data_IF_883041797747
#
_entry.id   IF_883041797747
#
_cell.length_a   1.000
_cell.length_b   1.000
_cell.length_c   1.000
_cell.angle_alpha   90.00
_cell.angle_beta   90.00
_cell.angle_gamma   90.00
#
_symmetry.space_group_name_H-M   'P 1'
#
loop_
_entity.id
_entity.type
_entity.pdbx_description
1 polymer ?
#
# COMPACT_ATOMS: atom_id res chain seq x y z
N UNK A 1 -40.22 16.21 26.69
CA UNK A 1 -38.40 15.38 27.89
C UNK A 1 -38.62 14.36 26.17
N UNK A 2 -37.69 14.08 25.94
CA UNK A 2 -36.18 14.58 26.05
C UNK A 2 -35.88 15.50 24.65
N UNK A 3 -35.12 17.00 24.84
CA UNK A 3 -34.54 17.17 23.53
C UNK A 3 -32.95 17.57 23.42
N UNK A 4 -32.31 16.38 23.15
CA UNK A 4 -30.63 16.01 22.74
C UNK A 4 -30.81 17.25 21.84
N UNK A 5 -30.14 18.81 22.13
CA UNK A 5 -29.89 19.29 20.97
C UNK A 5 -28.14 19.22 20.63
N UNK A 6 -27.45 18.73 19.67
CA UNK A 6 -26.71 17.86 19.01
C UNK A 6 -25.29 19.25 19.26
N UNK A 7 -24.33 18.96 20.06
CA UNK A 7 -23.31 19.56 20.63
C UNK A 7 -22.02 19.16 19.49
N UNK A 8 -21.64 18.91 18.40
CA UNK A 8 -21.00 18.66 17.74
C UNK A 8 -19.69 19.84 17.33
N UNK A 9 -20.54 21.13 17.13
CA UNK A 9 -19.23 22.53 17.07
C UNK A 9 -18.17 22.31 18.12
N UNK A 10 -17.79 21.79 18.87
CA UNK A 10 -16.86 22.23 19.93
C UNK A 10 -15.95 21.44 20.08
N UNK A 11 -15.46 20.41 19.28
CA UNK A 11 -14.41 19.33 19.68
C UNK A 11 -13.56 20.19 18.21
N UNK A 12 -13.92 20.42 17.14
CA UNK A 12 -12.45 20.93 16.23
C UNK A 12 -12.38 22.65 17.02
N UNK A 13 -13.24 23.21 17.52
CA UNK A 13 -12.76 24.56 18.04
C UNK A 13 -12.62 24.30 19.34
N UNK A 14 -11.82 22.82 20.28
CA UNK A 14 -11.42 23.16 21.37
C UNK A 14 -10.42 22.32 20.89
N UNK A 15 -9.87 21.80 19.93
CA UNK A 15 -8.82 20.82 19.94
C UNK A 15 -7.54 22.75 19.48
N UNK A 16 -8.62 23.54 18.93
CA UNK A 16 -7.49 25.36 18.42
C UNK A 16 -7.89 25.89 19.90
N UNK A 17 -8.88 25.77 20.58
CA UNK A 17 -8.91 26.58 22.27
C UNK A 17 -8.22 25.78 23.37
N UNK A 18 -7.99 24.80 23.28
CA UNK A 18 -7.40 24.05 24.27
C UNK A 18 -5.74 24.26 24.35
N UNK A 19 -5.21 24.28 23.41
CA UNK A 19 -3.99 24.37 23.20
C UNK A 19 -3.89 26.27 23.46
N UNK A 20 -4.56 26.80 23.91
CA UNK A 20 -4.86 28.44 24.02
C UNK A 20 -5.81 28.77 25.81
N UNK A 21 -6.05 28.27 26.72
CA UNK A 21 -6.82 28.86 27.56
C UNK A 21 -6.65 27.43 28.85
N UNK A 22 -6.16 27.34 29.35
CA UNK A 22 -6.30 27.52 31.07
C UNK A 22 -5.20 27.91 31.46
N UNK A 23 -5.22 28.93 32.68
CA UNK A 23 -4.42 29.35 33.59
C UNK A 23 -4.45 29.12 34.96
N UNK A 24 -2.78 29.28 34.77
CA UNK A 24 -2.27 29.61 36.33
C UNK A 24 -0.95 29.34 36.88
N UNK A 25 0.09 30.16 36.33
CA UNK A 25 0.93 30.82 37.04
C UNK A 25 2.47 30.12 36.34
N UNK A 26 3.53 31.78 36.11
CA UNK A 26 4.55 31.94 36.08
C UNK A 26 5.30 31.39 34.89
N UNK A 27 5.94 32.76 34.10
CA UNK A 27 6.56 33.40 33.88
C UNK A 27 7.66 32.58 32.85
N UNK A 28 8.05 32.59 31.78
CA UNK A 28 8.58 33.73 30.93
C UNK A 28 8.51 34.09 29.63
N UNK A 29 8.25 35.55 29.19
CA UNK A 29 7.76 36.43 28.49
C UNK A 29 7.58 36.03 27.28
N UNK A 30 6.35 36.13 26.72
CA UNK A 30 5.64 36.03 25.65
C UNK A 30 5.52 37.66 24.64
N UNK A 31 6.55 37.25 24.02
CA UNK A 31 5.99 37.58 22.52
C UNK A 31 4.61 37.72 22.00
N UNK A 32 3.67 38.28 22.46
CA UNK A 32 2.40 38.50 21.43
C UNK A 32 2.15 38.94 20.41
N UNK A 33 2.49 37.24 19.21
CA UNK A 33 1.91 37.13 17.90
C UNK A 33 0.56 37.35 18.27
N UNK A 34 -0.29 38.33 18.00
CA UNK A 34 -1.46 38.88 17.13
C UNK A 34 -1.75 38.50 15.80
N UNK A 35 -2.50 37.37 15.85
CA UNK A 35 -2.97 36.79 13.56
C UNK A 35 -3.89 37.08 13.93
N UNK A 36 -4.37 38.20 12.89
CA UNK A 36 -5.59 38.60 12.22
C UNK A 36 -6.03 37.49 10.76
N UNK A 37 -6.04 36.58 11.22
CA UNK A 37 -6.70 35.77 9.81
C UNK A 37 -7.69 34.77 9.87
N UNK A 38 -8.79 35.06 9.04
CA UNK A 38 -9.96 33.66 8.87
C UNK A 38 -8.82 32.75 8.49
N UNK A 39 -8.89 31.18 8.58
CA UNK A 39 -8.10 30.46 7.79
C UNK A 39 -9.73 30.00 6.75
N UNK A 40 -9.24 30.03 5.26
CA UNK A 40 -10.05 29.57 4.07
C UNK A 40 -10.63 28.42 4.36
N UNK A 41 -9.92 27.30 4.16
CA UNK A 41 -10.12 26.10 3.92
C UNK A 41 -8.99 25.10 4.73
N UNK A 42 -9.75 23.84 5.27
CA UNK A 42 -8.53 22.48 5.84
C UNK A 42 -9.01 21.33 5.62
N UNK A 43 -7.99 20.45 5.26
CA UNK A 43 -8.41 19.43 4.61
C UNK A 43 -7.28 18.20 5.31
N UNK A 44 -8.35 17.06 5.62
CA UNK A 44 -7.71 16.28 6.54
C UNK A 44 -7.85 14.57 6.15
N UNK A 45 -6.42 14.08 5.87
CA UNK A 45 -6.38 13.04 5.96
C UNK A 45 -6.66 12.20 7.66
N UNK A 46 -6.56 10.92 8.20
CA UNK A 46 -6.93 11.01 9.23
C UNK A 46 -5.36 10.24 10.09
N UNK A 47 -4.57 11.33 9.38
CA UNK A 47 -2.92 11.67 9.34
C UNK A 47 -2.54 12.96 9.69
N UNK A 48 -2.97 13.98 9.19
CA UNK A 48 -2.79 15.37 9.42
C UNK A 48 -3.93 15.98 8.91
N UNK A 49 -3.93 17.68 9.36
CA UNK A 49 -4.67 18.59 8.99
C UNK A 49 -4.21 19.62 8.57
N UNK A 50 -4.40 19.49 7.47
CA UNK A 50 -3.57 21.19 6.57
C UNK A 50 -4.84 21.92 6.30
N UNK A 51 -4.21 23.21 6.81
CA UNK A 51 -4.41 24.32 6.94
C UNK A 51 -4.51 25.46 5.73
N UNK A 52 -4.89 26.25 4.88
CA UNK A 52 -4.25 26.91 4.06
C UNK A 52 -4.73 28.59 4.81
N UNK A 53 -3.97 29.61 5.19
CA UNK A 53 -4.31 30.79 5.55
C UNK A 53 -3.33 31.67 4.23
N UNK A 54 -4.18 33.04 3.87
CA UNK A 54 -3.94 33.93 3.10
C UNK A 54 -2.27 33.94 3.12
N UNK A 55 -1.68 33.87 3.63
CA UNK A 55 -0.01 34.11 3.96
C UNK A 55 1.05 32.83 4.47
N UNK A 56 0.17 31.81 4.30
CA UNK A 56 0.72 30.37 5.13
C UNK A 56 0.30 29.56 5.03
N UNK A 57 0.93 28.30 4.51
CA UNK A 57 -0.09 26.85 4.51
C UNK A 57 0.75 26.31 6.05
N UNK A 58 -0.06 25.78 6.63
CA UNK A 58 0.64 24.91 7.75
C UNK A 58 -0.09 23.60 7.95
N UNK A 59 0.51 22.45 8.24
CA UNK A 59 0.68 21.38 8.16
C UNK A 59 0.73 21.15 9.45
N UNK A 60 -0.48 20.91 10.13
CA UNK A 60 -0.60 19.90 11.63
C UNK A 60 -0.39 18.56 11.32
N UNK A 61 0.23 17.93 12.09
CA UNK A 61 0.38 16.73 12.59
C UNK A 61 -0.30 16.71 14.12
N UNK A 62 -1.75 16.30 14.36
CA UNK A 62 -2.39 16.43 15.36
C UNK A 62 -1.88 15.26 15.64
N UNK A 63 -1.11 13.83 16.09
CA UNK A 63 -0.89 12.95 16.27
C UNK A 63 0.83 13.34 17.08
N UNK A 64 1.90 13.92 16.47
CA UNK A 64 2.94 14.48 16.60
C UNK A 64 3.18 15.85 17.67
N UNK A 65 2.17 16.42 17.22
CA UNK A 65 1.71 18.07 18.31
C UNK A 65 3.34 18.83 17.55
N UNK A 66 3.67 18.51 15.75
CA UNK A 66 4.58 19.38 15.71
C UNK A 66 3.58 20.15 14.37
N UNK A 67 4.27 21.41 14.26
CA UNK A 67 3.83 22.91 13.39
C UNK A 67 4.70 22.69 12.09
N UNK A 68 4.61 22.14 11.20
CA UNK A 68 5.14 22.90 9.96
C UNK A 68 4.56 23.62 9.20
N UNK A 69 5.04 25.32 9.45
CA UNK A 69 4.24 26.09 8.33
C UNK A 69 5.33 26.60 7.00
N UNK A 70 4.75 26.45 6.08
CA UNK A 70 5.73 26.68 4.89
C UNK A 70 4.91 28.03 5.10
N UNK A 71 5.94 28.88 4.66
CA UNK A 71 5.71 30.73 4.11
C UNK A 71 5.60 30.60 2.10
N UNK A 72 4.95 29.49 2.17
CA UNK A 72 4.99 29.72 0.33
C UNK A 72 4.40 31.34 -0.03
N UNK A 73 5.44 31.78 -0.72
CA UNK A 73 5.81 33.06 -1.29
C UNK A 73 4.29 33.64 -2.25
N UNK A 74 3.16 32.94 -2.17
CA UNK A 74 1.93 32.69 -2.98
C UNK A 74 0.59 32.42 -1.84
N UNK A 75 -0.24 33.06 -1.73
CA UNK A 75 -1.79 32.74 -1.43
C UNK A 75 -2.40 31.33 -1.39
N UNK A 76 -3.09 30.65 -1.13
CA UNK A 76 -3.66 29.09 -0.99
C UNK A 76 -4.67 29.53 -0.96
N UNK A 77 -5.32 29.23 -1.97
CA UNK A 77 -7.14 29.25 -2.13
C UNK A 77 -7.42 28.08 -1.40
N UNK A 78 -7.17 26.75 -1.87
CA UNK A 78 -7.91 25.32 -1.41
C UNK A 78 -5.94 24.38 -1.35
N UNK A 79 -6.60 23.55 -0.63
CA UNK A 79 -5.77 22.20 0.02
C UNK A 79 -6.23 21.18 0.29
N UNK A 80 -5.66 20.10 -0.51
CA UNK A 80 -6.04 18.58 -0.30
C UNK A 80 -4.23 17.93 0.19
N UNK A 81 -4.64 17.01 1.12
CA UNK A 81 -3.47 16.19 1.46
C UNK A 81 -3.03 15.31 0.80
N UNK A 82 -2.38 15.03 0.53
CA UNK A 82 -1.50 13.55 -0.41
C UNK A 82 -1.17 12.78 0.48
N UNK A 83 -0.54 11.54 -0.31
CA UNK A 83 0.03 10.53 0.82
C UNK A 83 0.89 11.23 1.57
N UNK A 84 2.14 11.90 1.29
CA UNK A 84 3.32 12.30 1.83
C UNK A 84 3.55 13.55 2.19
N UNK A 85 2.27 14.37 1.57
CA UNK A 85 2.30 15.45 1.72
C UNK A 85 1.55 16.71 1.49
N UNK A 86 0.92 17.27 0.17
CA UNK A 86 -0.37 17.98 0.35
C UNK A 86 -0.18 18.99 -1.47
N UNK A 87 -1.49 18.67 -1.88
CA UNK A 87 -1.61 19.85 -3.10
C UNK A 87 -2.16 21.04 -2.47
N UNK A 88 -2.28 22.06 -3.23
CA UNK A 88 -2.88 23.26 -3.41
C UNK A 88 -2.71 23.88 -4.17
N UNK A 89 -4.04 25.11 -4.64
CA UNK A 89 -4.30 25.80 -5.61
C UNK A 89 -3.40 27.50 -5.05
N UNK A 90 -2.54 28.03 -5.97
CA UNK A 90 -1.90 29.01 -5.74
C UNK A 90 -2.59 30.29 -6.10
N UNK A 91 -2.87 31.54 -5.82
CA UNK A 91 -3.70 32.81 -5.93
C UNK A 91 -3.73 33.16 -7.26
N UNK A 92 -2.06 32.65 -7.96
CA UNK A 92 -2.27 32.87 -9.60
C UNK A 92 -2.75 32.43 -10.49
N UNK A 93 -3.98 31.19 -9.85
CA UNK A 93 -4.42 30.13 -10.60
C UNK A 93 -3.54 28.96 -11.29
N UNK A 94 -2.35 28.62 -10.28
CA UNK A 94 -1.59 27.49 -10.52
C UNK A 94 -1.56 26.48 -9.26
N UNK A 95 -1.14 25.50 -9.75
CA UNK A 95 -1.72 24.29 -9.05
C UNK A 95 0.08 23.96 -8.17
N UNK A 96 0.20 23.66 -6.84
CA UNK A 96 1.44 23.25 -5.89
C UNK A 96 1.58 22.27 -5.46
N UNK A 97 2.60 21.41 -5.91
CA UNK A 97 2.56 19.80 -4.53
C UNK A 97 3.96 20.10 -3.86
N UNK A 98 3.47 19.67 -2.76
CA UNK A 98 4.22 19.27 -1.34
C UNK A 98 4.92 17.92 -1.51
N UNK A 99 6.30 17.63 -0.82
CA UNK A 99 6.56 16.76 -0.52
C UNK A 99 7.67 16.62 0.52
N UNK A 100 7.22 15.87 1.82
CA UNK A 100 7.96 16.02 3.35
C UNK A 100 9.28 16.10 3.21
N UNK A 101 10.21 15.44 1.95
CA UNK A 101 11.39 15.23 2.03
C UNK A 101 11.88 15.94 1.10
N UNK A 102 11.07 16.69 0.10
CA UNK A 102 11.80 17.45 -1.28
C UNK A 102 10.96 18.71 -1.08
N UNK A 103 11.24 20.11 -1.88
CA UNK A 103 11.26 21.01 -2.05
C UNK A 103 9.66 21.22 -2.85
N UNK A 104 8.51 22.61 -2.13
CA UNK A 104 7.79 22.73 -3.17
C UNK A 104 7.94 22.82 -5.07
N UNK A 105 7.26 22.16 -5.69
CA UNK A 105 7.44 21.80 -7.05
C UNK A 105 5.87 22.52 -7.42
N UNK A 106 5.86 22.95 -8.16
CA UNK A 106 5.05 23.78 -9.11
C UNK A 106 4.65 22.92 -10.47
N UNK A 107 3.23 22.23 -10.39
CA UNK A 107 2.14 21.88 -10.99
C UNK A 107 2.42 22.02 -12.29
N UNK A 108 2.79 21.51 -13.73
CA UNK A 108 2.41 21.85 -15.31
C UNK A 108 1.10 21.47 -15.53
N UNK A 109 0.26 22.32 -15.29
CA UNK A 109 -0.95 22.33 -15.69
C UNK A 109 -1.81 22.95 -16.84
N UNK A 110 -2.26 22.70 -17.66
CA UNK A 110 -2.87 23.82 -18.45
C UNK A 110 -4.41 24.39 -18.20
N UNK A 111 -4.61 25.43 -17.63
CA UNK A 111 -5.75 25.87 -17.64
C UNK A 111 -5.51 27.13 -16.54
N UNK A 112 -7.30 27.54 -16.51
CA UNK A 112 -7.15 28.99 -15.57
C UNK A 112 -8.16 29.21 -14.11
N UNK A 113 -8.78 28.24 -13.93
CA UNK A 113 -9.52 28.07 -13.09
C UNK A 113 -9.48 26.18 -12.74
N UNK A 114 -9.13 26.40 -11.37
CA UNK A 114 -8.37 25.12 -10.53
C UNK A 114 -9.38 24.78 -9.58
N UNK A 115 -9.90 23.45 -9.30
CA UNK A 115 -11.01 23.04 -8.08
C UNK A 115 -10.57 21.52 -7.42
N UNK A 116 -9.74 21.60 -6.39
CA UNK A 116 -9.78 20.44 -5.31
C UNK A 116 -10.60 19.52 -4.89
N UNK A 117 -10.88 19.01 -5.47
CA UNK A 117 -12.45 17.29 -5.45
C UNK A 117 -12.01 16.82 -4.45
N UNK A 118 -10.65 15.91 -3.91
CA UNK A 118 -10.50 15.27 -2.86
C UNK A 118 -9.21 14.00 -3.47
N UNK A 119 -8.98 13.70 -2.80
CA UNK A 119 -8.04 12.36 -2.84
C UNK A 119 -8.58 11.03 -3.36
N UNK A 120 -8.02 10.36 -4.34
CA UNK A 120 -8.43 9.22 -4.73
C UNK A 120 -6.48 8.42 -4.95
N UNK A 121 -7.02 6.99 -4.11
CA UNK A 121 -5.74 6.33 -3.92
C UNK A 121 -4.37 7.57 -3.53
N UNK A 122 -3.42 7.75 -4.28
CA UNK A 122 -2.25 8.37 -4.24
C UNK A 122 -2.45 10.02 -4.75
N UNK A 123 -3.60 10.12 -5.15
CA UNK A 123 -3.53 11.43 -5.97
C UNK A 123 -4.66 12.27 -5.74
N UNK A 124 -4.43 13.46 -5.56
CA UNK A 124 -5.39 14.64 -5.52
C UNK A 124 -5.76 14.54 -6.75
N UNK A 125 -7.19 14.68 -7.04
CA UNK A 125 -7.96 14.65 -8.25
C UNK A 125 -8.36 16.07 -8.33
N UNK A 126 -8.41 16.78 -9.25
CA UNK A 126 -7.99 18.22 -9.46
C UNK A 126 -9.30 18.55 -11.03
N UNK A 127 -10.25 19.08 -10.50
CA UNK A 127 -10.72 19.70 -12.00
C UNK A 127 -10.29 20.80 -12.53
N UNK A 128 -9.98 21.22 -13.64
CA UNK A 128 -9.85 22.36 -14.47
C UNK A 128 -10.59 22.97 -15.40
N UNK A 129 -11.12 23.93 -15.42
CA UNK A 129 -11.87 24.83 -16.09
C UNK A 129 -13.31 23.91 -15.75
N UNK A 130 -13.76 23.32 -14.83
CA UNK A 130 -14.66 23.21 -15.05
C UNK A 130 -15.12 21.84 -15.84
N UNK A 131 -14.27 20.93 -17.09
CA UNK A 131 -14.52 20.45 -17.78
C UNK A 131 -13.83 18.99 -17.89
N UNK A 132 -12.28 19.49 -17.16
CA UNK A 132 -11.13 18.71 -17.49
C UNK A 132 -10.89 18.11 -15.99
N UNK A 133 -10.99 16.52 -16.10
CA UNK A 133 -9.93 15.91 -14.62
C UNK A 133 -8.55 15.18 -14.62
N UNK A 134 -8.17 16.23 -14.03
CA UNK A 134 -6.30 15.56 -13.92
C UNK A 134 -6.20 14.81 -12.11
N UNK A 135 -5.03 13.73 -12.25
CA UNK A 135 -4.46 13.87 -10.87
C UNK A 135 -3.36 14.51 -10.89
N UNK A 136 -3.10 14.37 -9.99
CA UNK A 136 -2.11 15.28 -9.20
C UNK A 136 -1.36 14.23 -8.24
N UNK A 137 0.01 14.24 -8.14
CA UNK A 137 0.56 13.31 -6.78
C UNK A 137 1.53 14.67 -5.87
N UNK A 138 2.04 13.94 -4.95
CA UNK A 138 2.99 15.07 -4.10
C UNK A 138 4.01 15.43 -4.74
N UNK A 139 4.48 14.79 -5.56
CA UNK A 139 6.11 15.14 -6.11
C UNK A 139 5.49 15.99 -7.30
N UNK A 140 4.45 16.70 -7.85
CA UNK A 140 4.02 17.40 -8.41
C UNK A 140 3.81 16.18 -10.14
N UNK A 141 3.45 14.94 -9.93
CA UNK A 141 3.60 14.06 -11.95
C UNK A 141 1.88 14.49 -11.70
N UNK A 142 1.47 14.59 -13.34
CA UNK A 142 0.04 14.36 -13.63
C UNK A 142 -0.30 13.10 -13.96
N UNK A 143 -1.14 12.86 -13.67
CA UNK A 143 -1.84 11.52 -14.87
C UNK A 143 -3.09 11.76 -14.86
N UNK A 144 -3.62 11.53 -15.97
CA UNK A 144 -4.36 11.29 -16.81
C UNK A 144 -5.66 9.95 -16.57
N UNK A 145 -7.09 9.36 -16.94
CA UNK A 145 -7.79 8.52 -16.66
C UNK A 145 -7.48 7.74 -15.69
N UNK A 146 -6.99 8.23 -14.53
CA UNK A 146 -6.60 7.31 -13.31
C UNK A 146 -7.94 7.48 -12.54
N UNK A 147 -8.37 8.77 -12.55
CA UNK A 147 -10.11 8.69 -11.76
C UNK A 147 -11.29 7.95 -12.65
N UNK A 148 -12.11 7.11 -12.39
CA UNK A 148 -12.70 6.23 -13.03
C UNK A 148 -14.15 6.73 -12.90
N UNK A 149 -14.38 7.75 -12.57
CA UNK A 149 -15.89 8.37 -12.04
C UNK A 149 -15.94 9.91 -12.93
N UNK A 150 -17.21 10.91 -13.03
CA UNK A 150 -17.30 11.76 -13.87
C UNK A 150 -17.88 12.58 -12.95
N UNK A 151 -17.21 12.82 -11.82
CA UNK A 151 -17.81 13.38 -10.81
C UNK A 151 -16.83 14.57 -10.62
N UNK A 152 -17.88 15.78 -10.59
CA UNK A 152 -17.62 17.36 -10.60
C UNK A 152 -17.23 18.16 -9.08
N UNK A 153 -17.90 17.42 -8.23
CA UNK A 153 -18.54 17.88 -6.71
C UNK A 153 -17.44 17.18 -6.11
N UNK A 154 -17.06 17.97 -4.57
CA UNK A 154 -15.88 17.85 -3.36
C UNK A 154 -16.46 15.91 -3.35
N UNK A 155 -15.54 15.31 -3.09
CA UNK A 155 -15.62 13.79 -2.22
C UNK A 155 -14.70 13.08 -1.73
N UNK A 156 -15.09 12.19 -0.54
CA UNK A 156 -14.22 11.43 0.47
C UNK A 156 -14.14 10.25 -0.23
N UNK A 157 -13.17 9.89 -0.64
CA UNK A 157 -12.63 8.54 -0.16
C UNK A 157 -12.55 7.29 0.66
N UNK A 158 -13.17 6.30 0.79
CA UNK A 158 -12.78 5.09 1.56
C UNK A 158 -11.95 4.29 0.78
N UNK A 159 -11.43 3.26 2.03
CA UNK A 159 -10.37 2.10 1.38
C UNK A 159 -11.42 0.97 0.38
N UNK A 160 -10.84 0.71 -0.42
CA UNK A 160 -11.36 -0.19 -1.65
C UNK A 160 -12.01 0.79 -2.62
N UNK A 161 -11.73 2.01 -3.14
CA UNK A 161 -12.17 2.38 -4.28
C UNK A 161 -13.54 3.13 -4.17
N UNK A 162 -14.04 3.07 -2.72
CA UNK A 162 -15.39 3.66 -2.72
C UNK A 162 -15.35 5.51 -2.30
N UNK A 163 -16.44 5.83 -3.08
CA UNK A 163 -16.07 6.99 -2.67
C UNK A 163 -17.74 7.97 -2.07
N UNK A 164 -17.66 8.94 -1.46
CA UNK A 164 -18.97 9.68 -1.35
C UNK A 164 -18.44 11.23 -1.42
N UNK A 165 -19.78 11.37 -2.02
CA UNK A 165 -20.02 12.90 -2.86
C UNK A 165 -21.47 13.44 -2.57
N UNK A 166 -21.71 14.40 -2.31
CA UNK A 166 -22.84 15.42 -2.16
C UNK A 166 -23.08 15.77 -3.80
N UNK A 167 -24.09 15.37 -4.64
CA UNK A 167 -24.61 16.32 -5.76
C UNK A 167 -25.60 17.63 -5.72
N UNK A 168 -25.41 18.08 -6.81
CA UNK A 168 -26.05 19.70 -6.34
C UNK A 168 -27.84 19.79 -6.26
N UNK A 169 -28.52 18.35 -5.68
CA UNK A 169 -29.62 18.80 -5.00
C UNK A 169 -29.69 18.00 -3.52
N UNK A 170 -28.31 18.47 -2.95
CA UNK A 170 -28.41 17.51 -1.18
C UNK A 170 -28.62 16.10 -1.79
N UNK A 171 -28.39 15.37 -2.45
CA UNK A 171 -28.18 13.76 -2.47
C UNK A 171 -26.90 13.29 -2.39
N UNK A 172 -26.84 12.40 -1.16
CA UNK A 172 -25.51 11.77 -0.87
C UNK A 172 -25.60 10.49 -1.52
N UNK A 173 -24.55 10.83 -2.03
CA UNK A 173 -23.93 9.33 -2.96
C UNK A 173 -22.85 8.38 -2.57
N UNK A 174 -22.95 7.37 -2.56
CA UNK A 174 -21.74 6.59 -2.35
C UNK A 174 -21.84 5.26 -3.93
N UNK A 175 -20.40 5.73 -4.27
CA UNK A 175 -20.06 5.08 -5.21
C UNK A 175 -19.15 4.00 -4.57
N UNK A 176 -19.59 2.56 -5.18
CA UNK A 176 -18.44 1.30 -4.96
C UNK A 176 -18.27 0.61 -6.15
N UNK A 177 -17.57 0.32 -6.61
CA UNK A 177 -16.72 -1.02 -7.50
C UNK A 177 -18.31 -0.98 -8.81
N UNK A 178 -18.82 -0.20 -9.11
CA UNK A 178 -19.88 -0.38 -10.38
C UNK A 178 -21.38 -0.19 -9.74
N UNK A 179 -21.56 0.21 -8.24
CA UNK A 179 -22.92 0.50 -7.97
C UNK A 179 -22.58 1.82 -7.41
N UNK A 180 -23.77 2.61 -7.14
CA UNK A 180 -24.19 3.95 -6.62
C UNK A 180 -24.93 3.62 -6.08
N UNK A 181 -25.16 3.97 -4.27
CA UNK A 181 -26.18 4.14 -3.46
C UNK A 181 -26.60 5.58 -3.48
N UNK A 182 -28.01 5.98 -3.62
CA UNK A 182 -28.30 7.23 -3.34
C UNK A 182 -29.53 8.01 -2.17
N UNK A 183 -28.64 7.81 -0.78
CA UNK A 183 -29.64 9.16 0.11
C UNK A 183 -29.84 10.20 -0.32
N UNK A 184 -31.42 11.09 -0.37
CA UNK A 184 -32.35 11.58 -0.30
C UNK A 184 -32.01 12.56 0.44
N UNK A 185 -32.24 14.27 0.57
CA UNK A 185 -32.57 15.36 1.55
C UNK A 185 -31.57 15.32 2.44
N UNK A 186 -29.94 15.57 1.92
CA UNK A 186 -28.86 15.87 2.91
C UNK A 186 -28.39 17.31 2.75
N UNK A 187 -28.82 18.36 3.53
CA UNK A 187 -28.31 19.60 3.38
C UNK A 187 -27.35 20.39 3.87
N UNK A 188 -25.88 19.32 3.63
CA UNK A 188 -24.60 19.47 3.22
C UNK A 188 -23.71 19.94 2.11
N UNK A 189 -22.91 21.14 1.78
CA UNK A 189 -22.11 21.51 0.85
C UNK A 189 -21.01 20.20 0.05
N UNK A 190 -20.79 20.09 1.06
CA UNK A 190 -19.09 19.49 0.95
C UNK A 190 -18.94 18.37 1.80
N UNK A 191 -19.05 16.89 1.94
CA UNK A 191 -18.54 15.69 2.85
C UNK A 191 -17.38 15.83 2.97
N UNK A 192 -16.78 15.97 4.71
CA UNK A 192 -15.18 16.27 5.00
C UNK A 192 -15.39 14.75 5.67
N UNK A 193 -14.06 13.96 5.81
CA UNK A 193 -13.97 12.77 6.54
C UNK A 193 -13.20 13.59 8.35
N UNK A 194 -14.12 13.28 8.84
CA UNK A 194 -13.37 13.88 10.50
C UNK A 194 -12.75 12.19 10.98
N UNK A 195 -11.53 12.13 10.03
CA UNK A 195 -10.86 10.72 10.63
C UNK A 195 -10.51 11.39 11.88
N UNK A 196 -10.85 11.00 13.20
CA UNK A 196 -10.31 11.02 14.49
C UNK A 196 -9.97 9.36 14.45
N UNK A 197 -8.63 8.89 14.81
CA UNK A 197 -8.27 7.40 14.58
C UNK A 197 -8.75 7.10 16.34
N UNK A 198 -9.93 6.15 16.25
CA UNK A 198 -10.41 5.93 17.62
C UNK A 198 -9.34 4.77 18.25
N UNK A 199 -8.23 5.40 18.34
CA UNK A 199 -7.78 3.79 19.16
C UNK A 199 -7.92 5.07 20.58
N UNK A 200 -7.93 3.84 21.84
CA UNK A 200 -8.14 4.37 23.06
C UNK A 200 -6.67 5.07 23.21
N UNK A 201 -6.52 6.06 24.23
CA UNK A 201 -5.27 6.96 24.83
C UNK A 201 -4.24 5.46 25.17
N UNK A 202 -3.01 4.85 25.28
CA UNK A 202 -2.69 3.96 25.40
C UNK A 202 -1.55 4.63 26.28
N UNK A 203 -1.76 4.62 27.84
CA UNK A 203 -0.70 5.30 28.24
C UNK A 203 0.83 4.33 28.27
N UNK A 204 1.25 3.61 27.42
CA UNK A 204 2.36 2.69 27.66
C UNK A 204 2.52 2.38 26.39
N UNK A 205 3.50 2.36 26.02
CA UNK A 205 4.57 2.29 24.25
C UNK A 205 3.65 0.34 24.55
N UNK A 206 3.64 -0.33 23.80
CA UNK A 206 3.14 -1.38 23.58
C UNK A 206 4.03 -2.55 22.85
N UNK A 207 5.40 -1.85 22.91
CA UNK A 207 6.72 -2.53 22.66
C UNK A 207 7.91 -2.79 23.46
N UNK A 208 7.75 -1.76 24.44
CA UNK A 208 8.95 -1.93 25.66
C UNK A 208 8.03 -1.84 27.11
N UNK A 209 6.48 -1.74 26.85
CA UNK A 209 6.15 -1.23 27.89
C UNK A 209 6.17 -0.77 28.90
N UNK A 210 6.69 -0.12 28.51
CA UNK A 210 6.90 1.88 29.24
C UNK A 210 6.20 3.03 28.85
N UNK A 211 6.00 3.74 30.29
CA UNK A 211 5.35 5.10 30.10
C UNK A 211 6.09 5.93 29.11
N UNK A 212 5.15 7.02 28.71
CA UNK A 212 5.37 8.35 27.96
C UNK A 212 6.02 9.27 28.69
N UNK A 213 7.47 9.23 28.74
CA UNK A 213 7.87 10.42 28.69
C UNK A 213 7.44 11.88 27.93
N UNK A 214 7.09 13.21 28.66
CA UNK A 214 6.40 14.31 27.79
C UNK A 214 7.30 14.55 26.69
N UNK A 215 6.33 14.23 25.26
CA UNK A 215 6.98 13.88 23.96
C UNK A 215 7.45 13.69 23.31
N UNK A 216 7.82 12.00 24.11
CA UNK A 216 8.66 11.11 23.47
C UNK A 216 7.68 9.91 22.54
N UNK A 217 6.69 10.06 22.28
CA UNK A 217 5.95 9.37 21.71
C UNK A 217 5.47 9.34 20.42
N UNK A 218 5.59 8.60 19.36
CA UNK A 218 5.31 8.68 18.22
C UNK A 218 3.98 7.96 17.99
N UNK A 219 2.65 8.86 17.79
CA UNK A 219 1.57 8.74 17.30
C UNK A 219 1.44 7.80 15.86
N UNK A 220 0.70 6.45 15.68
CA UNK A 220 0.63 6.28 14.03
C UNK A 220 -0.70 6.58 13.79
N UNK A 221 -0.83 6.56 12.67
CA UNK A 221 -2.52 6.96 11.89
C UNK A 221 -3.94 6.01 12.47
N UNK A 222 -3.08 4.92 12.73
CA UNK A 222 -3.86 4.11 13.41
C UNK A 222 -4.86 4.62 15.21
N UNK A 223 -4.07 5.74 15.47
CA UNK A 223 -4.04 5.94 16.39
C UNK A 223 -3.55 6.10 17.93
N UNK A 224 -2.59 4.87 17.83
CA UNK A 224 -1.65 3.91 18.60
C UNK A 224 -0.07 4.69 18.55
N UNK A 225 -0.16 4.78 19.98
CA UNK A 225 1.26 5.41 20.27
C UNK A 225 2.35 4.56 20.56
N UNK A 226 3.73 5.13 20.08
CA UNK A 226 4.94 3.90 20.44
C UNK A 226 5.76 4.73 20.79
N UNK A 227 7.26 4.72 21.30
CA UNK A 227 8.21 5.78 21.67
C UNK A 227 8.68 4.94 20.14
N UNK A 228 9.53 6.78 19.92
CA UNK A 228 10.44 7.07 18.60
C UNK A 228 11.42 5.52 18.48
N UNK A 229 12.32 5.61 19.25
CA UNK A 229 13.22 4.37 19.26
C UNK A 229 12.57 2.81 19.10
N UNK A 230 11.71 2.67 19.92
CA UNK A 230 11.07 1.43 19.83
C UNK A 230 10.14 1.07 18.25
N UNK A 231 9.51 2.20 17.84
CA UNK A 231 9.30 2.11 16.16
C UNK A 231 10.28 2.04 15.16
N UNK A 232 11.23 2.99 15.86
CA UNK A 232 12.34 2.70 14.71
C UNK A 232 13.11 1.33 14.58
N UNK A 233 13.68 0.75 15.61
CA UNK A 233 14.02 -0.71 15.88
C UNK A 233 13.08 -1.91 15.45
N UNK A 234 11.32 -1.63 15.40
CA UNK A 234 10.53 -2.86 15.54
C UNK A 234 10.83 -2.42 13.72
N UNK A 235 10.83 -1.92 13.19
CA UNK A 235 10.01 -1.70 11.69
C UNK A 235 11.87 -1.63 10.84
N UNK A 236 13.06 -1.45 11.62
CA UNK A 236 14.38 -1.69 11.39
C UNK A 236 14.39 -3.09 10.28
N UNK A 237 13.70 -3.97 10.68
CA UNK A 237 13.47 -5.11 10.31
C UNK A 237 12.68 -5.93 9.39
N UNK A 238 11.73 -4.67 9.08
CA UNK A 238 10.54 -5.05 7.44
C UNK A 238 11.41 -5.72 6.17
N UNK A 239 11.88 -5.38 5.79
CA UNK A 239 12.28 -6.32 5.12
C UNK A 239 13.83 -7.75 5.37
N UNK A 240 13.39 -8.13 6.39
CA UNK A 240 14.27 -9.04 7.16
C UNK A 240 13.65 -10.70 6.21
N UNK A 241 13.40 -10.63 5.71
CA UNK A 241 12.98 -11.77 4.57
C UNK A 241 13.88 -11.67 3.36
N UNK A 242 14.39 -10.69 2.41
CA UNK A 242 15.19 -10.54 1.87
C UNK A 242 16.70 -11.19 2.41
N UNK A 243 16.95 -10.81 3.53
CA UNK A 243 18.64 -11.82 3.75
C UNK A 243 18.11 -12.76 4.00
N UNK A 244 16.86 -13.39 4.62
CA UNK A 244 16.44 -14.87 4.96
C UNK A 244 15.74 -15.82 3.88
N UNK A 245 15.72 -15.20 2.35
CA UNK A 245 15.18 -15.74 1.20
C UNK A 245 14.07 -16.20 1.41
N UNK A 246 13.23 -15.12 2.51
CA UNK A 246 12.18 -16.06 2.96
C UNK A 246 10.55 -15.40 2.21
N UNK A 247 9.52 -15.92 1.61
CA UNK A 247 8.53 -14.75 0.96
C UNK A 247 8.30 -13.53 1.65
N UNK A 248 8.04 -12.56 1.52
CA UNK A 248 7.42 -11.64 1.95
C UNK A 248 6.10 -11.50 2.92
N UNK A 249 6.40 -11.18 4.02
CA UNK A 249 5.64 -10.87 5.01
C UNK A 249 5.56 -9.29 6.10
N UNK A 250 4.57 -8.36 6.20
CA UNK A 250 4.35 -7.10 6.16
C UNK A 250 4.35 -6.74 8.13
N UNK A 251 4.78 -7.94 8.40
CA UNK A 251 4.57 -8.18 10.52
C UNK A 251 5.62 -7.08 10.79
N UNK A 252 6.24 -6.38 10.55
CA UNK A 252 7.31 -5.02 11.09
C UNK A 252 6.57 -3.82 10.15
N UNK A 253 5.68 -3.80 9.12
CA UNK A 253 4.94 -3.00 8.25
C UNK A 253 4.09 -2.66 8.99
N UNK A 254 3.29 -3.54 9.58
CA UNK A 254 1.84 -3.08 10.26
C UNK A 254 2.03 -2.55 11.98
N UNK A 255 0.99 -2.12 12.68
CA UNK A 255 0.74 -1.43 13.68
C UNK A 255 1.31 -2.80 14.71
N UNK A 256 2.18 -2.08 15.56
CA UNK A 256 2.85 -3.04 16.71
C UNK A 256 1.23 -3.32 17.91
N UNK A 257 0.69 -2.48 18.15
CA UNK A 257 -1.07 -2.71 18.70
C UNK A 257 -2.06 -3.84 18.24
N UNK A 258 -0.88 -4.10 16.87
CA UNK A 258 -2.24 -5.07 16.46
C UNK A 258 -3.44 -5.11 15.73
N UNK A 259 -3.88 -4.06 15.08
CA UNK A 259 -4.69 -3.25 14.69
C UNK A 259 -4.49 -3.39 13.01
N UNK A 260 -3.65 -3.97 12.97
CA UNK A 260 -3.51 -4.49 11.35
C UNK A 260 -2.83 -2.85 10.11
N UNK A 261 -3.16 -2.03 10.86
CA UNK A 261 -2.51 -0.72 10.47
C UNK A 261 -1.48 -0.41 9.40
N UNK A 262 -1.15 -0.51 8.10
CA UNK A 262 0.01 0.02 7.48
C UNK A 262 0.81 0.90 8.46
N UNK A 263 2.48 0.57 8.80
CA UNK A 263 2.75 1.69 9.35
C UNK A 263 3.30 2.91 8.34
N UNK A 264 3.45 4.04 8.32
CA UNK A 264 3.26 5.36 7.33
C UNK A 264 3.66 6.41 8.16
N UNK A 265 5.34 5.88 8.53
CA UNK A 265 5.77 7.23 9.58
C UNK A 265 7.14 7.50 9.52
N UNK A 266 7.79 8.96 9.29
CA UNK A 266 9.18 8.90 9.26
C UNK A 266 10.04 8.73 10.13
N UNK A 267 9.40 8.13 11.21
CA UNK A 267 10.17 7.09 12.46
C UNK A 267 10.21 5.50 12.16
N UNK A 268 9.90 5.50 10.83
CA UNK A 268 9.57 4.14 10.58
C UNK A 268 10.86 4.14 9.19
N UNK A 269 11.99 3.28 9.10
CA UNK A 269 12.79 4.06 8.12
C UNK A 269 12.28 2.94 6.80
N UNK A 270 11.59 1.93 6.99
CA UNK A 270 11.50 1.32 5.60
C UNK A 270 9.68 1.53 5.13
N UNK A 271 8.99 2.28 6.20
CA UNK A 271 7.56 2.49 5.66
C UNK A 271 7.16 2.76 4.18
N UNK A 272 7.72 3.67 3.81
CA UNK A 272 7.99 3.85 2.25
C UNK A 272 8.02 2.59 1.03
N UNK A 273 8.86 2.40 1.41
CA UNK A 273 9.06 0.95 0.84
C UNK A 273 8.44 -0.26 1.10
N UNK A 274 7.69 -0.57 1.78
CA UNK A 274 6.92 -1.40 2.20
C UNK A 274 5.73 -0.91 1.93
N UNK A 275 5.26 0.12 1.91
CA UNK A 275 4.37 0.83 1.19
C UNK A 275 4.37 0.80 -0.55
N UNK A 276 5.14 0.90 -1.13
CA UNK A 276 5.45 0.52 -2.53
C UNK A 276 5.40 -1.36 -2.55
N UNK A 277 5.97 -1.63 -1.80
CA UNK A 277 6.32 -3.10 -1.51
C UNK A 277 4.40 -4.31 -1.83
N UNK A 278 3.86 -3.82 -0.78
CA UNK A 278 2.64 -4.16 -0.54
C UNK A 278 1.62 -3.78 -1.84
N UNK A 279 1.68 -2.55 -2.23
CA UNK A 279 0.67 -2.03 -3.89
C UNK A 279 1.45 -3.31 -4.99
N UNK A 280 2.71 -2.97 -4.99
CA UNK A 280 2.81 -4.13 -6.08
C UNK A 280 2.46 -5.29 -6.16
N UNK A 281 2.29 -5.85 -4.78
CA UNK A 281 1.79 -7.53 -4.46
C UNK A 281 0.28 -7.63 -4.63
N UNK A 282 -0.58 -6.30 -3.96
CA UNK A 282 -1.82 -6.31 -4.04
C UNK A 282 -2.05 -6.50 -5.68
N UNK A 283 -1.89 -5.48 -6.39
CA UNK A 283 -1.80 -5.42 -7.71
C UNK A 283 -1.62 -6.38 -8.67
N UNK A 284 -0.52 -7.55 -8.15
CA UNK A 284 -0.07 -8.56 -9.41
C UNK A 284 -1.36 -9.74 -8.45
N UNK A 285 -1.66 -9.70 -7.46
CA UNK A 285 -1.95 -10.74 -6.57
C UNK A 285 -3.47 -10.83 -6.82
N UNK A 286 -4.30 -9.27 -7.03
CA UNK A 286 -5.85 -9.14 -7.81
C UNK A 286 -5.98 -9.47 -9.07
N UNK A 287 -5.09 -9.67 -10.35
CA UNK A 287 -4.91 -10.38 -11.52
C UNK A 287 -4.46 -12.16 -11.17
N UNK A 288 -4.15 -12.88 -10.31
CA UNK A 288 -3.83 -13.98 -10.05
C UNK A 288 -5.00 -14.60 -9.36
N UNK A 289 -5.78 -14.24 -8.38
CA UNK A 289 -7.17 -14.43 -7.73
C UNK A 289 -8.04 -14.85 -8.29
N UNK A 290 -7.81 -13.48 -9.56
CA UNK A 290 -9.19 -14.06 -11.04
C UNK A 290 -9.08 -14.98 -11.63
N UNK A 291 -7.35 -15.62 -12.17
CA UNK A 291 -6.84 -16.56 -12.83
C UNK A 291 -7.32 -17.97 -12.27
N UNK A 292 -6.99 -17.85 -10.64
CA UNK A 292 -7.23 -19.06 -9.56
C UNK A 292 -8.01 -19.11 -8.91
N UNK A 293 -9.14 -20.09 -9.10
CA UNK A 293 -10.40 -20.16 -8.80
C UNK A 293 -10.45 -21.21 -7.26
N UNK A 294 -10.80 -20.48 -6.22
CA UNK A 294 -10.97 -20.40 -5.08
C UNK A 294 -9.20 -20.29 -4.25
N UNK A 295 -8.94 -19.67 -4.40
CA UNK A 295 -7.36 -18.73 -3.55
C UNK A 295 -7.89 -17.17 -3.32
N UNK A 296 -7.32 -17.25 -2.11
CA UNK A 296 -7.07 -15.83 -1.20
C UNK A 296 -5.77 -15.40 -1.19
N UNK A 297 -5.30 -14.38 -0.86
CA UNK A 297 -4.36 -13.56 -0.93
C UNK A 297 -2.98 -13.98 -0.14
N UNK A 298 -3.34 -14.87 1.17
CA UNK A 298 -3.06 -15.64 1.92
C UNK A 298 -2.12 -16.96 1.40
N UNK A 299 -2.58 -17.50 0.45
CA UNK A 299 -2.56 -18.63 -0.42
C UNK A 299 -1.27 -18.28 -1.25
N UNK A 300 -1.11 -16.90 -1.54
CA UNK A 300 -0.34 -16.82 -2.47
C UNK A 300 1.59 -16.12 -2.01
N UNK A 301 2.74 -16.64 -2.58
CA UNK A 301 3.97 -16.40 -1.56
C UNK A 301 4.67 -15.48 -2.89
N UNK A 302 5.10 -14.48 -2.18
CA UNK A 302 5.87 -13.46 -2.96
C UNK A 302 7.09 -13.01 -2.36
N UNK A 303 7.94 -12.79 -3.11
CA UNK A 303 9.45 -13.10 -3.25
C UNK A 303 10.22 -11.80 -3.94
N UNK A 304 11.45 -11.51 -3.53
CA UNK A 304 12.11 -10.46 -4.11
C UNK A 304 12.85 -10.79 -5.14
N UNK A 305 13.14 -10.72 -6.36
CA UNK A 305 14.21 -11.20 -7.17
C UNK A 305 15.39 -10.36 -6.97
N UNK A 306 16.58 -11.42 -6.81
CA UNK A 306 17.86 -11.11 -6.28
C UNK A 306 18.67 -9.90 -7.24
N UNK A 307 17.74 -10.14 -8.55
CA UNK A 307 18.87 -9.85 -9.72
C UNK A 307 18.42 -8.35 -9.96
N UNK A 308 17.03 -8.15 -9.77
CA UNK A 308 16.12 -6.42 -10.12
C UNK A 308 15.77 -6.21 -8.76
N UNK A 309 15.55 -6.80 -7.67
CA UNK A 309 14.87 -5.78 -6.84
C UNK A 309 13.12 -6.12 -6.94
N UNK A 310 12.50 -6.44 -7.63
CA UNK A 310 11.24 -6.05 -7.73
C UNK A 310 10.43 -7.45 -7.28
N UNK A 311 9.32 -7.74 -6.74
CA UNK A 311 8.55 -8.51 -6.26
C UNK A 311 8.21 -9.61 -7.34
N UNK A 312 7.91 -10.90 -7.41
CA UNK A 312 7.40 -11.96 -8.07
C UNK A 312 6.79 -12.58 -7.66
N UNK A 313 5.50 -13.37 -8.03
CA UNK A 313 4.41 -14.46 -7.69
C UNK A 313 5.57 -15.85 -7.46
N UNK A 314 6.48 -16.26 -6.58
CA UNK A 314 6.98 -17.71 -6.20
C UNK A 314 5.86 -18.38 -5.63
N UNK A 315 4.94 -18.78 -6.00
CA UNK A 315 3.75 -19.80 -5.66
C UNK A 315 2.87 -19.86 -4.47
N UNK A 316 2.14 -20.87 -4.64
CA UNK A 316 1.37 -21.09 -3.84
C UNK A 316 1.57 -21.87 -2.26
N UNK A 317 0.74 -21.54 -1.45
CA UNK A 317 1.65 -22.08 0.29
C UNK A 317 1.19 -23.17 0.22
N UNK A 318 1.42 -24.33 -0.72
CA UNK A 318 0.72 -25.73 -0.53
C UNK A 318 1.62 -26.43 0.16
N UNK A 319 2.68 -25.96 -0.04
CA UNK A 319 4.20 -26.72 0.88
C UNK A 319 4.62 -26.53 2.60
N UNK A 320 3.37 -26.02 3.11
CA UNK A 320 3.38 -24.86 4.43
C UNK A 320 2.67 -26.07 5.40
N UNK A 321 1.78 -26.95 4.78
CA UNK A 321 1.23 -27.99 5.55
C UNK A 321 1.88 -28.79 6.63
N UNK A 322 3.39 -28.62 6.67
CA UNK A 322 4.42 -29.15 7.33
C UNK A 322 4.86 -28.63 8.71
N UNK A 323 4.36 -27.48 8.94
CA UNK A 323 4.42 -26.85 10.00
C UNK A 323 6.05 -26.59 10.30
N UNK A 324 7.10 -26.81 9.59
CA UNK A 324 8.38 -26.85 9.45
C UNK A 324 8.95 -25.05 9.08
N UNK A 325 7.81 -24.39 8.65
CA UNK A 325 8.45 -22.94 8.05
C UNK A 325 8.79 -23.52 6.93
N UNK A 326 9.45 -22.16 6.22
CA UNK A 326 10.23 -22.13 4.72
C UNK A 326 11.16 -22.93 4.86
N UNK A 327 11.62 -23.73 3.53
CA UNK A 327 13.26 -24.41 3.81
C UNK A 327 14.09 -23.30 3.47
N UNK A 328 14.96 -23.26 4.31
CA UNK A 328 16.57 -22.15 3.95
C UNK A 328 16.77 -22.33 2.21
N UNK A 329 16.76 -21.23 1.67
CA UNK A 329 17.72 -20.77 0.43
C UNK A 329 18.48 -19.64 0.69
N UNK A 330 19.40 -19.47 -0.59
CA UNK A 330 20.07 -18.61 -0.62
C UNK A 330 19.10 -17.28 -1.34
N UNK A 331 19.14 -16.51 -0.90
CA UNK A 331 18.40 -15.16 -1.49
C UNK A 331 18.55 -15.01 -2.87
N UNK A 332 20.37 -15.29 -4.00
CA UNK A 332 20.91 -15.23 -5.26
C UNK A 332 19.87 -16.51 -6.13
N UNK A 333 19.06 -17.41 -5.12
CA UNK A 333 18.06 -18.31 -5.92
C UNK A 333 16.88 -17.59 -6.37
N UNK A 334 16.51 -16.61 -5.48
CA UNK A 334 14.92 -16.31 -6.14
C UNK A 334 15.13 -14.93 -7.19
N UNK A 335 14.88 -15.49 -8.81
CA UNK A 335 15.19 -15.34 -9.45
C UNK A 335 13.64 -15.29 -10.10
N UNK A 336 13.19 -14.13 -10.42
CA UNK A 336 11.68 -14.04 -11.61
C UNK A 336 11.78 -14.65 -12.76
N UNK A 337 10.72 -14.90 -13.20
CA UNK A 337 10.87 -15.47 -14.59
C UNK A 337 11.34 -14.42 -15.45
N UNK A 338 10.89 -12.98 -15.73
CA UNK A 338 12.04 -12.03 -16.40
C UNK A 338 13.71 -12.05 -16.21
N UNK A 339 14.21 -12.54 -15.40
CA UNK A 339 15.45 -12.51 -14.55
C UNK A 339 15.75 -13.66 -14.92
N UNK A 340 15.50 -14.66 -15.26
CA UNK A 340 16.05 -16.26 -15.54
C UNK A 340 16.12 -16.61 -16.73
N UNK A 341 17.44 -16.91 -16.91
CA UNK A 341 18.24 -17.32 -18.12
C UNK A 341 18.67 -18.66 -18.44
N UNK A 342 17.93 -19.40 -17.73
CA UNK A 342 18.34 -20.72 -17.38
C UNK A 342 17.79 -21.66 -18.72
N UNK A 343 16.66 -21.25 -19.44
CA UNK A 343 16.00 -21.14 -20.89
C UNK A 343 15.11 -20.17 -21.78
N UNK A 344 15.22 -19.62 -22.59
CA UNK A 344 14.84 -18.57 -23.23
C UNK A 344 14.21 -19.24 -24.53
N UNK A 345 13.03 -19.07 -25.02
CA UNK A 345 12.59 -19.11 -25.90
C UNK A 345 12.58 -18.12 -26.73
N UNK A 346 12.76 -18.21 -28.46
CA UNK A 346 12.70 -17.15 -29.25
C UNK A 346 12.12 -16.19 -29.06
N UNK A 347 10.62 -16.72 -29.26
CA UNK A 347 9.05 -16.22 -29.34
C UNK A 347 8.60 -15.85 -27.70
N UNK A 348 9.00 -16.67 -26.85
CA UNK A 348 8.02 -16.14 -25.75
C UNK A 348 8.92 -16.02 -24.47
N UNK A 349 10.05 -15.86 -24.46
CA UNK A 349 10.84 -15.84 -23.79
C UNK A 349 10.74 -16.56 -22.37
N UNK A 350 10.68 -16.12 -21.15
CA UNK A 350 10.04 -17.33 -20.16
C UNK A 350 8.67 -17.39 -19.84
N UNK A 351 7.86 -16.69 -20.11
CA UNK A 351 6.99 -16.87 -19.75
C UNK A 351 5.78 -18.09 -19.99
N UNK A 352 6.29 -19.09 -20.54
CA UNK A 352 5.71 -20.67 -20.50
C UNK A 352 6.92 -21.65 -20.65
N UNK A 353 7.24 -21.22 -19.83
CA UNK A 353 8.46 -22.62 -19.75
C UNK A 353 7.92 -23.76 -18.99
N UNK A 354 8.24 -24.97 -19.33
CA UNK A 354 7.48 -25.67 -18.56
C UNK A 354 8.78 -26.73 -17.66
N UNK A 355 8.66 -26.88 -16.33
CA UNK A 355 9.62 -27.56 -15.47
C UNK A 355 9.37 -28.60 -15.29
N UNK A 356 10.50 -29.19 -14.75
CA UNK A 356 10.45 -30.58 -14.41
C UNK A 356 10.26 -30.40 -12.88
N UNK A 357 9.66 -31.45 -12.12
CA UNK A 357 9.58 -31.93 -10.50
C UNK A 357 10.58 -31.36 -10.18
N UNK A 358 10.71 -31.20 -9.30
CA UNK A 358 12.38 -31.72 -7.95
C UNK A 358 12.19 -32.70 -7.73
N UNK A 359 11.17 -33.72 -7.76
CA UNK A 359 11.70 -34.97 -6.73
C UNK A 359 11.22 -36.08 -7.81
N UNK A 360 10.44 -35.43 -9.29
CA UNK A 360 10.45 -36.91 -10.24
C UNK A 360 10.75 -36.38 -11.29
N UNK A 361 10.51 -37.17 -12.48
CA UNK A 361 10.56 -37.12 -13.69
C UNK A 361 9.10 -37.10 -14.66
N UNK A 362 8.45 -35.99 -13.87
CA UNK A 362 7.26 -35.71 -14.01
C UNK A 362 7.77 -33.87 -14.63
N UNK A 363 6.32 -33.45 -15.52
CA UNK A 363 6.67 -32.36 -15.72
C UNK A 363 5.91 -31.41 -14.39
N UNK A 364 6.22 -29.97 -13.95
CA UNK A 364 5.78 -29.74 -12.59
C UNK A 364 4.45 -28.93 -13.08
N UNK A 365 3.29 -29.28 -12.19
CA UNK A 365 1.89 -28.01 -12.07
C UNK A 365 2.32 -27.06 -10.91
N UNK A 366 2.78 -27.36 -9.77
CA UNK A 366 3.16 -26.72 -9.20
C UNK A 366 4.60 -25.77 -8.93
N UNK A 367 4.30 -24.61 -8.52
CA UNK A 367 5.51 -24.07 -8.14
C UNK A 367 5.33 -23.21 -6.45
N UNK A 368 6.10 -23.77 -5.68
CA UNK A 368 6.02 -22.90 -4.57
C UNK A 368 7.51 -22.62 -4.05
N UNK A 369 8.07 -21.79 -3.18
CA UNK A 369 8.71 -21.41 -2.35
C UNK A 369 10.06 -20.31 -3.08
N UNK A 370 9.35 -19.89 -4.38
CA UNK A 370 10.15 -19.20 -5.18
C UNK A 370 10.61 -19.85 -6.40
N UNK A 371 11.05 -21.16 -5.82
CA UNK A 371 11.84 -21.75 -6.98
C UNK A 371 12.24 -23.06 -7.23
N UNK A 372 11.01 -23.93 -6.50
CA UNK A 372 10.22 -24.84 -6.38
C UNK A 372 9.28 -25.59 -6.96
N UNK A 373 9.59 -26.36 -8.21
CA UNK A 373 8.22 -26.68 -9.37
C UNK A 373 8.23 -28.35 -8.44
N UNK A 374 6.90 -28.89 -8.41
CA UNK A 374 6.52 -29.87 -8.03
C UNK A 374 5.24 -30.38 -9.04
N UNK A 375 5.20 -31.78 -9.22
CA UNK A 375 3.74 -32.27 -10.03
C UNK A 375 2.52 -32.64 -8.59
N UNK A 376 1.71 -32.77 -9.18
CA UNK A 376 0.68 -33.32 -8.49
C UNK A 376 0.74 -34.55 -7.71
N UNK A 377 1.84 -35.91 -7.97
CA UNK A 377 2.11 -36.70 -7.52
C UNK A 377 3.20 -36.61 -6.37
N UNK A 378 4.14 -35.62 -6.54
CA UNK A 378 4.91 -35.29 -5.74
C UNK A 378 4.38 -34.53 -4.36
N UNK A 379 3.45 -33.44 -5.11
CA UNK A 379 2.30 -32.83 -3.92
C UNK A 379 1.71 -33.42 -3.25
N UNK A 380 1.22 -34.80 -3.79
CA UNK A 380 0.38 -35.30 -2.87
C UNK A 380 1.22 -36.35 -1.66
N UNK A 381 2.86 -36.80 -1.71
CA UNK A 381 3.47 -36.99 -0.94
C UNK A 381 4.28 -36.00 0.04
N UNK A 382 3.53 -35.26 0.20
CA UNK A 382 3.94 -34.02 1.08
C UNK A 382 3.01 -33.97 2.29
N UNK A 383 2.98 -35.10 3.32
CA UNK A 383 2.64 -35.27 4.52
C UNK A 383 2.73 -34.44 5.41
N UNK A 384 3.82 -34.48 6.24
CA UNK A 384 4.56 -33.37 7.47
C UNK A 384 6.28 -33.30 7.20
N UNK A 385 6.62 -33.74 6.32
CA UNK A 385 8.32 -33.60 5.96
C UNK A 385 8.08 -33.64 4.39
N UNK A 386 9.44 -33.12 3.68
CA UNK A 386 9.85 -33.02 2.26
C UNK A 386 10.29 -34.76 2.09
N UNK A 387 9.45 -35.12 0.87
CA UNK A 387 9.79 -35.99 0.53
C UNK A 387 10.88 -36.41 -0.35
N UNK A 388 11.33 -37.17 -0.13
CA UNK A 388 12.56 -37.40 -1.55
C UNK A 388 12.62 -37.77 -2.59
N UNK A 389 13.49 -37.22 -2.77
CA UNK A 389 13.72 -37.16 -5.31
C UNK A 389 13.40 -39.24 -4.84
N UNK A 390 12.60 -39.16 -6.04
CA UNK A 390 12.29 -40.51 -6.84
C UNK A 390 13.72 -40.53 -7.89
N UNK A 391 14.87 -41.60 -7.95
CA UNK A 391 15.58 -41.68 -8.83
C UNK A 391 15.06 -41.55 -9.84
N UNK A 392 15.72 -40.98 -11.37
CA UNK A 392 14.82 -41.54 -12.75
C UNK A 392 15.45 -42.97 -12.89
N UNK A 393 14.39 -43.14 -13.74
CA UNK A 393 14.60 -44.71 -14.01
C UNK A 393 15.72 -44.93 -15.27
N UNK A 394 16.56 -43.90 -16.03
CA UNK A 394 17.11 -44.29 -16.98
C UNK A 394 16.96 -43.67 -18.45
N UNK A 395 17.38 -43.70 -19.62
CA UNK A 395 17.06 -43.02 -20.66
C UNK A 395 15.58 -43.65 -21.22
N UNK A 396 15.90 -45.32 -21.69
CA UNK A 396 15.14 -46.03 -21.96
C UNK A 396 13.38 -46.69 -21.04
N UNK A 397 13.27 -45.63 -19.56
CA UNK A 397 12.20 -45.79 -19.23
C UNK A 397 11.77 -44.34 -19.04
N UNK A 398 12.50 -43.51 -18.73
CA UNK A 398 12.32 -42.03 -18.25
C UNK A 398 11.31 -41.27 -19.11
N UNK A 399 10.17 -41.10 -18.47
CA UNK A 399 8.99 -40.03 -19.17
C UNK A 399 9.20 -38.86 -20.16
N UNK A 400 10.56 -38.53 -19.45
CA UNK A 400 11.43 -37.25 -20.15
C UNK A 400 12.67 -37.89 -20.91
N UNK A 401 12.30 -38.93 -21.31
CA UNK A 401 13.68 -39.67 -21.98
C UNK A 401 15.45 -39.41 -21.48
N UNK A 402 15.50 -39.48 -20.18
CA UNK A 402 16.92 -39.29 -19.96
C UNK A 402 18.02 -37.91 -20.34
N UNK A 403 17.18 -36.96 -20.62
CA UNK A 403 17.74 -35.52 -21.27
C UNK A 403 17.58 -34.36 -19.99
N UNK A 404 17.89 -34.41 -18.71
CA UNK A 404 17.45 -33.65 -17.94
C UNK A 404 18.81 -33.84 -16.55
N UNK A 405 19.04 -32.85 -15.84
CA UNK A 405 19.58 -33.15 -14.67
C UNK A 405 19.32 -33.85 -13.66
N UNK A 406 19.92 -34.39 -13.04
CA UNK A 406 19.66 -35.22 -11.30
C UNK A 406 18.88 -34.29 -10.59
N UNK A 407 19.90 -32.98 -10.35
CA UNK A 407 19.36 -32.90 -9.42
C UNK A 407 18.50 -31.12 -9.83
N UNK A 408 17.49 -31.19 -8.49
CA UNK A 408 16.45 -29.72 -9.17
C UNK A 408 15.38 -29.82 -9.67
N UNK A 409 14.74 -28.87 -10.21
CA UNK A 409 14.15 -28.35 -11.17
C UNK A 409 14.71 -28.06 -11.98
N UNK A 410 14.69 -28.33 -13.46
CA UNK A 410 15.41 -28.05 -14.75
C UNK A 410 13.82 -27.90 -15.91
N UNK A 411 14.24 -26.61 -16.82
CA UNK A 411 13.68 -26.46 -17.59
C UNK A 411 13.36 -27.12 -19.25
N UNK A 412 12.53 -27.91 -19.24
CA UNK A 412 11.90 -28.68 -20.37
C UNK A 412 12.32 -27.84 -21.29
N UNK A 413 11.55 -26.87 -21.54
CA UNK A 413 11.43 -25.78 -22.82
C UNK A 413 9.87 -25.31 -22.56
N UNK A 414 9.82 -24.12 -24.06
CA UNK A 414 8.66 -23.49 -23.86
C UNK A 414 7.05 -24.77 -24.39
N UNK A 415 6.30 -24.35 -23.60
CA UNK A 415 4.72 -25.12 -23.65
C UNK A 415 4.48 -25.16 -25.26
N UNK A 416 4.19 -23.33 -24.96
CA UNK A 416 3.54 -23.19 -27.01
C UNK A 416 4.46 -23.93 -28.29
N UNK A 417 5.51 -23.97 -28.22
CA UNK A 417 6.92 -24.46 -29.21
C UNK A 417 7.23 -25.86 -28.68
N UNK A 418 7.06 -26.58 -27.82
CA UNK A 418 7.45 -27.59 -27.69
C UNK A 418 6.98 -28.57 -28.31
N UNK A 419 7.39 -29.77 -29.32
CA UNK A 419 6.04 -30.42 -29.67
C UNK A 419 6.19 -31.64 -28.81
N UNK A 420 5.57 -32.29 -28.52
CA UNK A 420 5.22 -33.18 -27.60
C UNK A 420 6.10 -34.61 -27.40
N UNK A 421 6.33 -34.80 -29.02
CA UNK A 421 6.76 -35.75 -29.32
C UNK A 421 8.47 -36.22 -29.14
N UNK A 422 8.60 -35.28 -28.12
CA UNK A 422 10.25 -35.34 -27.01
C UNK A 422 9.59 -36.13 -25.50
N UNK A 423 8.58 -36.16 -25.55
CA UNK A 423 7.93 -36.68 -24.17
C UNK A 423 6.81 -37.98 -24.23
N UNK A 424 6.84 -38.88 -23.16
CA UNK A 424 6.17 -40.22 -23.27
C UNK A 424 4.36 -39.27 -23.22
N UNK A 425 3.37 -39.88 -24.37
CA UNK A 425 2.25 -39.62 -24.14
C UNK A 425 1.88 -39.64 -22.74
N UNK A 426 2.21 -40.89 -21.93
CA UNK A 426 1.91 -41.57 -20.67
C UNK A 426 2.03 -40.03 -19.64
N UNK A 427 2.45 -39.13 -19.63
CA UNK A 427 2.64 -37.57 -18.91
C UNK A 427 1.31 -37.30 -18.76
N UNK A 428 0.16 -37.44 -19.68
CA UNK A 428 -0.79 -36.22 -19.84
C UNK A 428 -1.91 -37.27 -19.70
N UNK A 429 -2.24 -38.45 -19.55
CA UNK A 429 -3.29 -39.61 -19.25
C UNK A 429 -3.39 -39.68 -18.03
N UNK A 430 -3.81 -38.89 -17.34
CA UNK A 430 -4.90 -38.85 -15.74
C UNK A 430 -5.38 -40.54 -15.53
N UNK A 431 -4.65 -40.57 -14.66
CA UNK A 431 -4.92 -42.37 -14.42
C UNK A 431 -5.22 -41.88 -13.17
#
# INVERSE_FOLDING_TARGET
>A
MWRASVRVNFILLRVIRSVFCDAGGCRATAQTLSFPAQFTRSSCTGRRCTAAAATACSSFDPLAEEFETLTPQCEADDVEAADQGFVFVAGEGGICAYQLSQCLVKVNVTGSDFRLLGRYGHYVVVLVDLEQIVCVNENGELRENVFPYAITTPFVSFGAGALLTIEERGKLCLYARDTAVTARDFQGRAPRLLAVPSAQPEDLCLICLCDFEEGSGVTLDCGHCFHRECLTEFSSRADSFRARGEHVVFTYAVCPGGCGMQIRHVAAPLSEYMGRLRREIDGDAEIRIREMANKTLEDLLYYICYRCGKPYYGGERRCFRSGNGEPVKKPSELICSDCCDDFLCPQHRHKYVLYKCRYCCNPATHLSFGNRYLCNRCDKRWETTEPEPIPCPGPGECPLKGSHGTEGSVALGCMLCTSFTTMHARLFSTA
#
